data_IF_064136120681
#
_entry.id   IF_064136120681
#
_cell.length_a   1.000
_cell.length_b   1.000
_cell.length_c   1.000
_cell.angle_alpha   90.00
_cell.angle_beta   90.00
_cell.angle_gamma   90.00
#
_symmetry.space_group_name_H-M   'P 1'
#
loop_
_entity.id
_entity.type
_entity.pdbx_description
1 polymer ?
#
# COMPACT_ATOMS: atom_id res chain seq x y z
N UNK A 1 6.06 34.51 19.93
CA UNK A 1 6.38 33.57 19.33
C UNK A 1 6.05 33.08 18.04
N UNK A 2 6.87 33.18 17.27
CA UNK A 2 6.73 32.22 15.76
C UNK A 2 6.11 31.43 15.88
N UNK A 3 5.25 30.70 15.22
CA UNK A 3 4.53 29.35 15.33
C UNK A 3 5.14 29.37 13.60
N UNK A 4 6.01 28.45 14.44
CA UNK A 4 6.43 27.12 13.20
C UNK A 4 6.19 26.01 13.19
N UNK A 5 4.95 26.04 11.95
CA UNK A 5 4.54 25.06 11.38
C UNK A 5 5.52 24.31 10.88
N UNK A 6 5.78 23.03 10.97
CA UNK A 6 6.91 22.45 9.96
C UNK A 6 6.21 21.91 8.56
N UNK A 7 6.79 22.21 7.51
CA UNK A 7 5.80 21.68 6.68
C UNK A 7 6.81 20.24 6.61
N UNK A 8 5.91 19.22 6.40
CA UNK A 8 6.87 18.14 6.11
C UNK A 8 7.19 17.71 4.29
N UNK A 9 7.99 17.07 4.27
CA UNK A 9 8.22 16.49 2.88
C UNK A 9 6.96 16.17 2.16
N UNK A 10 7.04 16.29 0.71
CA UNK A 10 5.90 15.66 0.07
C UNK A 10 5.68 13.85 -0.45
N UNK A 11 5.01 13.24 -0.07
CA UNK A 11 4.32 11.99 -0.08
C UNK A 11 4.22 11.16 -1.24
N UNK A 12 5.01 11.22 -2.17
CA UNK A 12 4.90 10.37 -3.54
C UNK A 12 4.41 9.02 -3.98
N UNK A 13 3.35 8.63 -4.01
CA UNK A 13 3.46 7.46 -4.61
C UNK A 13 3.23 7.37 -5.68
N UNK A 14 4.17 6.65 -6.47
CA UNK A 14 3.93 6.20 -8.43
C UNK A 14 3.60 4.86 -8.68
N UNK A 15 2.49 4.59 -9.03
CA UNK A 15 1.57 3.41 -9.45
C UNK A 15 1.70 3.44 -10.44
N UNK A 16 1.37 2.30 -11.30
CA UNK A 16 1.44 2.00 -12.74
C UNK A 16 0.24 2.96 -13.47
N UNK A 17 -0.58 3.31 -12.91
CA UNK A 17 -1.94 4.11 -13.88
C UNK A 17 -2.27 5.14 -12.83
N UNK A 18 -1.63 5.18 -11.56
CA UNK A 18 -2.45 6.79 -10.74
C UNK A 18 -1.03 6.95 -9.98
N UNK A 19 -0.93 8.38 -9.44
CA UNK A 19 0.05 9.11 -8.62
C UNK A 19 -0.72 9.59 -7.64
N UNK A 20 -0.17 9.27 -6.41
CA UNK A 20 -0.76 10.15 -5.66
C UNK A 20 0.07 11.04 -4.43
N UNK A 21 -0.53 11.88 -4.21
CA UNK A 21 0.44 13.03 -3.50
C UNK A 21 -0.18 13.78 -2.53
N UNK A 22 0.72 13.43 -1.20
CA UNK A 22 0.04 13.95 -0.01
C UNK A 22 1.26 15.04 0.83
N UNK A 23 0.76 15.49 1.66
CA UNK A 23 1.53 16.80 2.11
C UNK A 23 0.86 17.05 3.52
N UNK A 24 1.57 16.88 4.54
CA UNK A 24 1.49 17.16 6.09
C UNK A 24 2.23 18.46 6.87
N UNK A 25 1.13 18.89 7.50
CA UNK A 25 1.83 20.17 8.22
C UNK A 25 1.55 19.50 10.41
N UNK A 26 2.52 20.11 10.64
CA UNK A 26 2.49 19.87 12.56
C UNK A 26 1.72 21.29 12.69
N UNK A 27 0.77 20.50 13.30
CA UNK A 27 -0.08 21.77 14.38
C UNK A 27 -0.03 21.51 15.67
N UNK A 28 -0.25 22.14 16.74
CA UNK A 28 -0.87 21.93 18.12
C UNK A 28 -1.14 20.80 18.57
N UNK A 29 -2.48 20.72 17.25
CA UNK A 29 -3.47 19.44 17.26
C UNK A 29 -2.82 18.39 16.95
N UNK A 30 -1.31 17.95 16.33
CA UNK A 30 -0.91 17.20 15.58
C UNK A 30 -0.80 17.22 14.27
N UNK A 31 -0.84 16.56 13.46
CA UNK A 31 -0.32 15.86 12.02
C UNK A 31 -1.83 16.35 11.48
N UNK A 32 -1.81 17.24 10.37
CA UNK A 32 -3.14 17.47 9.69
C UNK A 32 -3.06 17.94 8.21
N UNK A 33 -3.52 17.03 7.39
CA UNK A 33 -3.02 17.30 5.99
C UNK A 33 -3.24 18.27 5.13
N UNK A 34 -2.61 18.72 5.13
CA UNK A 34 -1.95 20.35 4.41
C UNK A 34 -2.30 20.69 2.66
N UNK A 35 -2.20 19.00 1.92
CA UNK A 35 -2.68 18.83 0.66
C UNK A 35 -2.85 17.24 0.10
N UNK A 36 -3.42 17.26 -0.85
CA UNK A 36 -4.02 15.62 -1.59
C UNK A 36 -3.81 16.13 -3.08
N UNK A 37 -3.07 15.06 -3.94
CA UNK A 37 -3.04 15.40 -5.57
C UNK A 37 -3.09 13.95 -5.95
N UNK A 38 -4.22 13.76 -7.09
CA UNK A 38 -4.08 12.53 -7.47
C UNK A 38 -4.36 12.62 -8.70
N UNK A 39 -3.16 12.16 -10.06
CA UNK A 39 -2.90 12.00 -10.86
C UNK A 39 -3.00 10.49 -11.88
N UNK A 40 -3.93 10.49 -12.68
CA UNK A 40 -4.36 9.36 -13.67
C UNK A 40 -3.89 9.76 -14.48
N UNK A 41 -2.68 8.65 -15.45
CA UNK A 41 -2.29 8.32 -16.47
C UNK A 41 -2.69 7.25 -17.16
N UNK A 42 -2.18 7.54 -18.12
CA UNK A 42 -1.76 5.95 -18.81
C UNK A 42 -0.60 5.18 -18.96
N UNK A 43 -0.64 3.95 -18.57
CA UNK A 43 1.22 3.15 -18.89
C UNK A 43 1.20 1.83 -19.75
N UNK A 44 1.44 2.44 -21.18
CA UNK A 44 1.33 1.55 -22.48
C UNK A 44 2.70 0.69 -21.88
N UNK A 45 3.63 1.23 -21.30
CA UNK A 45 4.75 0.30 -21.42
C UNK A 45 4.69 -0.72 -19.89
N UNK A 46 5.92 -1.58 -20.11
CA UNK A 46 6.54 -2.81 -19.17
C UNK A 46 6.67 -1.65 -18.04
N UNK A 47 5.92 -1.46 -17.16
CA UNK A 47 6.32 -0.72 -15.63
C UNK A 47 7.32 0.53 -15.93
N UNK A 48 7.27 1.65 -14.49
CA UNK A 48 7.40 2.82 -14.13
C UNK A 48 8.63 3.36 -14.41
N UNK A 49 9.87 3.13 -14.80
CA UNK A 49 11.12 3.10 -15.23
C UNK A 49 10.78 3.09 -17.21
N UNK A 50 10.17 2.68 -17.47
CA UNK A 50 10.01 2.40 -18.94
C UNK A 50 8.59 3.55 -19.48
N UNK A 51 7.83 4.03 -18.56
CA UNK A 51 6.95 5.12 -18.44
C UNK A 51 7.87 6.60 -17.96
N UNK A 52 8.90 6.76 -18.21
CA UNK A 52 9.69 8.46 -17.58
C UNK A 52 9.40 9.15 -18.35
N UNK A 53 8.94 9.21 -19.74
CA UNK A 53 8.73 10.46 -20.48
C UNK A 53 7.37 10.77 -20.33
N UNK A 54 6.22 10.11 -19.62
CA UNK A 54 5.02 10.25 -19.36
C UNK A 54 4.87 10.97 -17.69
N UNK A 55 5.88 10.20 -17.57
CA UNK A 55 5.38 10.55 -15.51
C UNK A 55 6.23 11.71 -15.52
N UNK A 56 7.52 12.24 -16.16
CA UNK A 56 8.17 13.43 -15.81
C UNK A 56 7.82 14.74 -15.79
N UNK A 57 6.32 14.92 -16.74
CA UNK A 57 5.60 16.46 -16.86
C UNK A 57 4.58 16.11 -15.91
N UNK A 58 3.65 15.08 -15.59
CA UNK A 58 3.10 14.82 -14.87
C UNK A 58 3.50 15.21 -13.27
N UNK A 59 4.58 14.62 -12.92
CA UNK A 59 5.34 15.23 -11.84
C UNK A 59 5.42 16.55 -11.87
N UNK A 60 5.79 16.94 -12.41
CA UNK A 60 5.93 18.72 -12.80
C UNK A 60 4.30 19.45 -12.28
N UNK A 61 3.93 19.05 -13.15
CA UNK A 61 2.16 19.62 -12.23
C UNK A 61 1.51 19.64 -10.91
N UNK A 62 2.19 17.59 -10.61
CA UNK A 62 1.87 17.42 -9.19
C UNK A 62 2.51 18.72 -8.33
N UNK A 63 3.83 18.89 -8.35
CA UNK A 63 4.22 20.07 -7.77
C UNK A 63 4.01 21.87 -7.78
N UNK A 64 3.41 21.87 -8.85
CA UNK A 64 3.12 23.15 -9.62
C UNK A 64 1.64 23.04 -8.32
N UNK A 65 1.30 22.00 -7.94
CA UNK A 65 -0.44 22.27 -7.51
C UNK A 65 -0.03 22.92 -6.12
N UNK A 66 -1.33 23.94 -6.06
CA UNK A 66 -1.19 25.21 -4.80
C UNK A 66 -1.16 24.34 -3.23
N UNK A 67 -2.24 23.01 -3.67
CA UNK A 67 -2.22 22.38 -2.52
C UNK A 67 -0.90 21.53 -1.67
N UNK A 68 0.63 21.94 -2.37
CA UNK A 68 1.63 21.42 -1.91
C UNK A 68 2.44 22.45 -2.11
N UNK A 69 3.26 21.94 -1.13
CA UNK A 69 4.65 23.15 -1.18
C UNK A 69 5.93 23.17 -1.08
N UNK A 70 6.99 23.46 -1.81
CA UNK A 70 8.02 23.23 -2.19
C UNK A 70 8.51 21.60 -2.99
N UNK A 71 9.31 21.03 -3.13
CA UNK A 71 10.26 20.20 -3.75
C UNK A 71 10.36 19.39 -3.27
N UNK A 72 10.70 19.19 -1.80
CA UNK A 72 11.45 18.19 -0.68
C UNK A 72 10.23 16.72 -1.35
N UNK A 73 10.66 15.57 -1.39
CA UNK A 73 9.89 14.53 -1.31
C UNK A 73 10.50 13.06 -0.82
N UNK A 74 9.66 12.61 -0.18
CA UNK A 74 9.65 11.40 0.26
C UNK A 74 8.62 10.10 -0.96
N UNK A 75 9.46 9.24 -1.18
CA UNK A 75 8.51 8.39 -2.54
C UNK A 75 9.25 6.87 -2.06
N UNK A 76 8.14 5.80 -2.58
CA UNK A 76 8.33 4.36 -2.51
C UNK A 76 9.12 4.33 -3.59
N UNK A 77 10.03 3.02 -3.43
CA UNK A 77 10.46 2.69 -5.07
C UNK A 77 10.27 1.73 -5.66
N UNK A 78 9.42 1.52 -6.79
CA UNK A 78 8.36 0.77 -7.39
C UNK A 78 8.68 -0.54 -7.02
N UNK A 79 8.00 -1.51 -6.51
CA UNK A 79 7.91 -3.10 -5.81
C UNK A 79 8.47 -4.02 -6.98
N UNK A 80 8.14 -3.57 -8.45
CA UNK A 80 8.77 -4.25 -9.48
C UNK A 80 10.07 -4.58 -9.44
N UNK A 81 10.68 -3.73 -8.78
CA UNK A 81 12.39 -3.68 -9.37
C UNK A 81 12.79 -4.05 -7.68
N UNK A 82 11.97 -4.29 -7.04
CA UNK A 82 12.24 -4.88 -5.44
C UNK A 82 12.59 -6.65 -5.55
N UNK A 83 13.45 -7.25 -5.21
CA UNK A 83 13.63 -8.24 -4.64
C UNK A 83 13.52 -8.42 -2.76
N UNK A 84 12.39 -8.76 -2.01
CA UNK A 84 12.18 -9.13 -1.11
C UNK A 84 12.32 -10.74 -0.17
N UNK A 85 12.94 -10.96 0.42
CA UNK A 85 13.08 -11.84 0.90
C UNK A 85 13.43 -12.48 2.75
N UNK A 86 13.23 -13.14 3.32
CA UNK A 86 13.40 -13.63 5.06
C UNK A 86 14.79 -13.95 4.54
N UNK A 87 15.53 -13.70 5.67
CA UNK A 87 16.84 -14.22 5.67
C UNK A 87 17.59 -14.82 7.54
N UNK A 88 17.67 -15.96 7.35
CA UNK A 88 18.45 -16.36 8.83
C UNK A 88 19.49 -16.38 8.54
N UNK A 89 19.93 -15.88 9.44
CA UNK A 89 21.49 -16.05 9.34
C UNK A 89 22.51 -15.92 10.74
N UNK A 90 23.68 -16.43 10.45
CA UNK A 90 24.59 -16.28 12.06
C UNK A 90 26.00 -15.65 11.64
N UNK A 91 25.94 -14.61 12.48
CA UNK A 91 27.33 -13.26 12.61
C UNK A 91 28.45 -14.16 13.04
N UNK A 92 29.50 -14.61 11.95
CA UNK A 92 30.79 -14.74 12.58
C UNK A 92 31.66 -14.23 13.58
N UNK A 93 32.18 -14.51 14.40
CA UNK A 93 33.46 -13.91 15.63
C UNK A 93 33.93 -12.51 15.41
N UNK A 94 34.47 -12.26 14.17
CA UNK A 94 34.99 -11.30 13.79
C UNK A 94 34.32 -10.66 12.87
N UNK A 95 33.12 -11.10 12.21
CA UNK A 95 32.31 -10.58 11.16
C UNK A 95 31.38 -9.19 11.83
N UNK A 96 30.54 -8.40 10.68
CA UNK A 96 29.53 -7.56 11.29
C UNK A 96 28.14 -8.25 11.05
N UNK A 97 27.04 -7.41 11.10
CA UNK A 97 26.18 -7.63 10.53
C UNK A 97 25.87 -7.55 9.26
N UNK A 98 25.95 -6.53 8.76
CA UNK A 98 26.15 -6.23 7.30
C UNK A 98 27.17 -7.22 6.57
N UNK A 99 27.96 -7.56 6.94
CA UNK A 99 28.88 -8.34 6.03
C UNK A 99 28.57 -9.56 6.27
N UNK A 100 27.67 -10.27 7.19
CA UNK A 100 26.82 -11.96 7.46
C UNK A 100 25.76 -11.50 6.30
N UNK A 101 25.01 -10.24 6.56
CA UNK A 101 24.05 -10.02 5.35
C UNK A 101 24.15 -10.29 4.11
N UNK A 102 24.92 -8.99 3.78
CA UNK A 102 25.99 -9.49 2.34
C UNK A 102 26.07 -11.06 1.86
N UNK A 103 27.06 -11.98 2.54
CA UNK A 103 27.39 -13.54 2.49
C UNK A 103 26.52 -14.10 2.37
N UNK A 104 25.18 -13.90 2.92
CA UNK A 104 24.16 -14.96 2.96
C UNK A 104 22.67 -14.20 1.94
N UNK A 105 22.49 -13.16 1.80
CA UNK A 105 22.00 -12.95 0.60
C UNK A 105 22.26 -13.04 -0.54
N UNK A 106 23.82 -13.47 -1.39
CA UNK A 106 23.85 -13.64 -2.36
C UNK A 106 23.32 -15.04 -3.02
N UNK A 107 22.62 -16.35 -2.58
CA UNK A 107 21.86 -17.19 -2.86
C UNK A 107 20.60 -16.86 -3.17
N UNK A 108 20.25 -15.50 -3.05
CA UNK A 108 18.70 -15.27 -3.21
C UNK A 108 18.68 -13.96 -4.30
N UNK A 109 20.05 -12.97 -4.50
CA UNK A 109 20.01 -12.17 -5.19
C UNK A 109 20.43 -12.39 -6.68
N UNK A 110 19.40 -12.17 -7.92
CA UNK A 110 19.61 -13.14 -9.23
C UNK A 110 20.65 -12.30 -10.52
N UNK A 111 21.72 -11.20 -9.41
CA UNK A 111 22.53 -10.43 -10.30
C UNK A 111 23.60 -9.76 -9.56
N UNK A 112 24.85 -9.43 -10.32
CA UNK A 112 25.74 -9.27 -9.44
C UNK A 112 25.95 -8.64 -8.17
N UNK A 113 26.77 -8.96 -6.71
CA UNK A 113 26.24 -8.22 -5.49
C UNK A 113 27.01 -7.33 -5.56
N UNK A 114 27.63 -6.65 -6.35
CA UNK A 114 28.29 -5.85 -6.86
C UNK A 114 27.14 -4.45 -7.12
N UNK A 115 26.54 -4.54 -7.63
CA UNK A 115 25.40 -3.87 -8.37
C UNK A 115 24.21 -3.82 -7.25
N UNK A 116 24.26 -4.47 -6.30
CA UNK A 116 23.13 -4.70 -5.71
C UNK A 116 22.89 -3.57 -4.65
N UNK A 117 21.48 -2.94 -4.01
CA UNK A 117 21.64 -1.77 -3.24
C UNK A 117 20.79 -2.87 -2.46
N UNK A 118 21.32 -3.18 -0.93
CA UNK A 118 20.05 -3.97 0.09
C UNK A 118 20.31 -3.06 1.02
N UNK A 119 18.66 -3.37 1.61
CA UNK A 119 18.37 -2.94 3.14
C UNK A 119 17.56 -3.73 3.96
N UNK A 120 17.69 -3.41 5.33
CA UNK A 120 16.85 -5.08 6.19
C UNK A 120 15.67 -3.68 6.90
N UNK A 121 14.88 -3.53 6.56
CA UNK A 121 13.93 -3.09 7.15
C UNK A 121 13.58 -3.50 8.75
N UNK A 122 14.10 -4.52 9.05
CA UNK A 122 13.91 -5.23 10.45
C UNK A 122 14.78 -6.24 10.30
N UNK A 123 15.26 -6.50 11.90
CA UNK A 123 16.61 -7.37 12.13
C UNK A 123 16.31 -7.33 13.64
N UNK A 124 16.30 -9.10 13.81
CA UNK A 124 15.96 -9.54 15.29
C UNK A 124 16.87 -10.49 15.87
N UNK A 125 17.45 -10.73 16.53
CA UNK A 125 18.21 -11.99 17.29
C UNK A 125 17.02 -13.13 17.13
N UNK A 126 17.59 -14.31 17.06
CA UNK A 126 16.63 -15.33 16.76
C UNK A 126 17.39 -16.48 17.41
N UNK A 127 17.07 -17.18 18.36
CA UNK A 127 17.46 -18.47 19.03
C UNK A 127 19.06 -17.85 19.41
N UNK A 128 19.72 -18.89 19.36
CA UNK A 128 21.00 -19.18 20.45
C UNK A 128 22.11 -17.38 19.76
N UNK A 129 23.09 -17.73 20.46
CA UNK A 129 24.08 -16.32 20.56
C UNK A 129 24.45 -16.23 19.12
N UNK A 130 24.53 -14.70 18.83
CA UNK A 130 24.88 -14.32 17.01
C UNK A 130 24.07 -14.62 16.16
N UNK A 131 22.96 -15.30 16.13
CA UNK A 131 22.38 -15.95 14.84
C UNK A 131 20.73 -14.88 15.06
N UNK A 132 20.49 -13.71 13.87
CA UNK A 132 19.87 -13.50 13.52
C UNK A 132 18.79 -13.80 12.04
N UNK A 133 17.49 -13.22 12.35
CA UNK A 133 16.43 -12.94 11.07
C UNK A 133 16.41 -11.35 11.06
N UNK A 134 16.44 -11.41 9.71
CA UNK A 134 16.15 -10.22 8.96
C UNK A 134 15.41 -10.05 7.80
N UNK A 135 14.28 -9.04 8.00
CA UNK A 135 13.54 -9.08 6.16
C UNK A 135 14.52 -8.00 5.23
N UNK A 136 15.07 -8.74 4.31
CA UNK A 136 15.54 -8.39 3.46
C UNK A 136 15.13 -7.71 2.07
N UNK A 137 15.44 -6.34 1.67
CA UNK A 137 15.30 -5.73 0.48
C UNK A 137 16.17 -5.38 -0.58
N UNK A 138 16.37 -5.88 -1.60
CA UNK A 138 17.61 -5.43 -2.86
C UNK A 138 16.76 -5.20 -3.46
N UNK A 139 17.60 -3.96 -4.37
CA UNK A 139 17.05 -3.25 -5.76
C UNK A 139 18.44 -3.59 -6.48
N UNK A 140 18.91 -3.72 -8.09
CA UNK A 140 19.61 -3.26 -9.51
C UNK A 140 20.06 -1.38 -8.56
N UNK A 141 20.94 -1.10 -8.53
CA UNK A 141 21.75 -0.11 -8.19
C UNK A 141 21.58 1.05 -9.72
N UNK A 142 21.51 0.39 -11.04
CA UNK A 142 20.92 0.98 -12.27
C UNK A 142 18.91 1.67 -11.98
N UNK A 143 18.39 0.87 -11.99
CA UNK A 143 17.38 0.87 -11.84
C UNK A 143 17.23 1.84 -10.55
N UNK A 144 17.58 2.19 -9.51
CA UNK A 144 17.58 3.13 -8.19
C UNK A 144 18.16 4.25 -8.82
N UNK A 145 18.91 4.48 -9.89
CA UNK A 145 19.60 5.71 -10.27
C UNK A 145 18.99 6.07 -11.32
N UNK A 146 17.93 5.26 -12.30
CA UNK A 146 17.21 5.42 -13.28
C UNK A 146 16.31 6.31 -12.72
N UNK A 147 15.79 6.20 -11.41
CA UNK A 147 14.17 6.28 -10.98
C UNK A 147 14.92 7.22 -10.18
N UNK A 148 15.52 8.02 -9.97
CA UNK A 148 16.09 8.53 -8.72
C UNK A 148 16.42 10.00 -10.27
N UNK A 149 16.78 9.74 -11.28
CA UNK A 149 16.99 10.64 -12.36
C UNK A 149 15.45 11.12 -13.01
N UNK A 150 15.02 10.09 -13.16
CA UNK A 150 13.36 10.18 -13.76
C UNK A 150 12.71 11.73 -12.65
N UNK A 151 12.75 11.71 -11.40
CA UNK A 151 12.71 12.43 -10.18
C UNK A 151 13.18 13.58 -10.37
N UNK A 152 14.73 13.63 -10.48
CA UNK A 152 15.70 14.95 -10.49
C UNK A 152 14.97 15.63 -11.52
N UNK A 153 14.73 15.19 -13.02
CA UNK A 153 14.37 15.22 -14.30
C UNK A 153 13.28 16.50 -14.07
N UNK A 154 12.08 16.02 -13.35
CA UNK A 154 10.86 16.43 -12.53
C UNK A 154 10.77 17.58 -11.75
N UNK A 155 12.14 18.12 -11.43
CA UNK A 155 12.28 18.95 -10.42
C UNK A 155 12.35 18.73 -9.07
N UNK A 156 12.18 17.19 -8.33
CA UNK A 156 12.03 16.71 -6.84
C UNK A 156 13.27 16.89 -6.34
N UNK A 157 12.87 17.49 -5.44
CA UNK A 157 14.46 16.91 -4.37
C UNK A 157 14.33 15.90 -3.85
N UNK A 158 14.55 14.51 -3.58
CA UNK A 158 14.33 13.53 -3.12
C UNK A 158 15.25 13.15 -1.87
N UNK A 159 14.85 13.19 -0.29
CA UNK A 159 15.11 12.96 0.85
C UNK A 159 15.29 11.53 0.88
N UNK A 160 14.01 10.56 0.50
CA UNK A 160 14.49 9.16 1.06
C UNK A 160 13.33 8.29 0.00
N UNK A 161 14.32 7.31 -0.49
CA UNK A 161 13.28 6.94 -1.06
C UNK A 161 13.28 5.44 0.07
N UNK A 162 11.69 5.14 0.11
CA UNK A 162 11.19 4.07 1.19
C UNK A 162 10.67 3.13 0.21
N UNK A 163 9.96 1.77 0.96
CA UNK A 163 9.30 0.83 0.83
C UNK A 163 7.75 0.86 1.41
N UNK A 164 6.70 0.22 0.40
CA UNK A 164 5.36 -0.09 0.91
C UNK A 164 5.27 -0.51 1.73
N UNK A 165 5.85 -1.36 2.27
CA UNK A 165 5.45 -2.16 3.39
C UNK A 165 6.35 -1.04 4.52
N UNK A 166 7.11 -0.65 4.93
CA UNK A 166 7.70 0.46 5.84
C UNK A 166 6.76 1.64 5.90
N UNK A 167 6.30 1.95 4.70
CA UNK A 167 5.38 2.99 4.46
C UNK A 167 4.08 3.04 5.42
N UNK A 168 3.74 1.41 5.03
CA UNK A 168 1.98 0.99 5.85
C UNK A 168 2.17 0.89 7.12
N UNK A 169 3.52 0.32 7.56
CA UNK A 169 3.59 0.26 9.27
C UNK A 169 3.39 1.12 9.65
N UNK A 170 4.09 2.65 9.11
CA UNK A 170 4.39 3.71 9.97
C UNK A 170 3.05 4.36 9.92
N UNK A 171 2.15 4.26 8.80
CA UNK A 171 0.82 4.59 8.69
C UNK A 171 0.19 3.79 9.99
N UNK A 172 0.12 2.57 9.88
CA UNK A 172 -0.59 1.47 10.81
C UNK A 172 -0.50 2.15 12.56
N UNK A 173 0.83 2.21 12.68
CA UNK A 173 1.50 2.88 13.96
C UNK A 173 0.99 3.70 14.12
N UNK A 174 0.26 4.69 13.18
CA UNK A 174 0.04 6.21 13.46
C UNK A 174 -1.77 5.80 13.71
N UNK A 175 -1.97 5.10 13.54
CA UNK A 175 -3.41 4.97 13.27
C UNK A 175 -4.15 4.02 14.61
N UNK A 176 -2.96 3.32 14.70
CA UNK A 176 -3.22 2.05 16.27
C UNK A 176 -2.06 2.13 16.79
N UNK A 177 -2.41 2.83 17.94
CA UNK A 177 -1.29 3.11 18.63
C UNK A 177 -0.35 2.15 19.09
N UNK A 178 -0.81 0.25 19.22
CA UNK A 178 -0.46 -0.65 19.89
C UNK A 178 -0.42 -1.81 18.62
N UNK A 179 0.05 -2.46 18.16
CA UNK A 179 0.19 -3.80 17.58
C UNK A 179 1.16 -5.29 18.83
N UNK A 180 -0.16 -5.11 19.36
CA UNK A 180 -0.43 -6.58 20.32
C UNK A 180 -0.04 -8.29 19.62
N UNK A 181 -0.52 -8.11 18.72
CA UNK A 181 -0.73 -9.88 18.15
C UNK A 181 -0.12 -9.59 16.60
N UNK A 182 0.09 -10.08 15.44
CA UNK A 182 0.66 -10.20 14.10
C UNK A 182 -0.35 -9.66 13.93
N UNK A 183 -0.35 -8.63 12.70
CA UNK A 183 -1.13 -7.85 11.37
C UNK A 183 -1.08 -8.38 9.94
N UNK A 184 -2.07 -8.44 9.58
CA UNK A 184 -2.08 -8.38 7.89
C UNK A 184 -2.36 -7.08 7.64
N UNK A 185 -1.23 -6.45 6.90
CA UNK A 185 -1.40 -5.35 6.01
C UNK A 185 -1.38 -5.52 4.23
N UNK A 186 -2.46 -5.33 4.07
CA UNK A 186 -3.24 -5.81 2.19
C UNK A 186 -3.47 -4.26 2.16
N UNK A 187 -2.24 -4.00 1.23
CA UNK A 187 -2.57 -2.82 0.07
C UNK A 187 -2.89 -3.55 -1.48
N UNK A 188 -3.83 -2.99 -1.32
CA UNK A 188 -4.74 -3.09 -2.99
C UNK A 188 -4.51 -2.50 -4.19
N UNK A 189 -3.46 -2.41 -4.63
CA UNK A 189 -3.15 -1.49 -5.79
C UNK A 189 -4.04 -1.39 -7.15
N UNK A 190 -3.70 -0.71 -8.20
CA UNK A 190 -4.40 -0.99 -9.13
C UNK A 190 -4.52 -2.30 -9.98
N UNK A 191 -3.03 -2.45 -10.47
CA UNK A 191 -2.20 -3.76 -10.72
C UNK A 191 -1.66 -4.74 -10.50
N UNK A 192 -1.19 -4.13 -9.21
CA UNK A 192 -0.15 -5.32 -7.98
C UNK A 192 -0.71 -4.59 -7.16
N UNK A 193 -0.70 -6.07 -5.76
CA UNK A 193 -0.79 -5.82 -4.95
C UNK A 193 -0.10 -6.32 -3.45
N UNK A 194 0.55 -5.98 -2.75
CA UNK A 194 1.45 -6.37 -1.41
C UNK A 194 0.64 -6.65 -0.09
N UNK A 195 0.93 -8.03 0.12
CA UNK A 195 0.86 -8.66 1.18
C UNK A 195 1.95 -8.14 2.39
N UNK A 196 1.31 -8.31 3.26
CA UNK A 196 2.92 -8.46 4.42
C UNK A 196 2.05 -8.53 5.90
N UNK A 197 2.88 -9.63 6.86
CA UNK A 197 2.57 -10.03 7.92
C UNK A 197 3.74 -9.00 9.12
N UNK A 198 3.10 -8.00 9.65
CA UNK A 198 4.11 -7.37 10.44
C UNK A 198 3.71 -7.66 12.19
N UNK A 199 4.79 -7.69 12.88
CA UNK A 199 5.02 -7.33 14.53
C UNK A 199 5.07 -6.33 14.60
N UNK A 200 4.85 -6.16 16.06
CA UNK A 200 5.45 -5.00 16.60
C UNK A 200 7.00 -4.56 16.54
N UNK A 201 7.62 -5.20 15.90
CA UNK A 201 8.95 -4.90 15.59
C UNK A 201 9.75 -5.58 14.25
N UNK A 202 8.78 -6.24 13.74
CA UNK A 202 9.29 -6.75 12.47
C UNK A 202 8.49 -7.18 11.50
N UNK A 203 8.61 -7.50 10.24
CA UNK A 203 7.88 -7.60 8.84
C UNK A 203 8.51 -9.30 8.65
N UNK A 204 7.47 -10.17 9.30
CA UNK A 204 7.42 -11.25 9.14
C UNK A 204 7.42 -12.10 7.81
N UNK A 205 6.21 -11.16 7.10
CA UNK A 205 6.38 -11.90 5.17
C UNK A 205 5.87 -10.31 4.70
N UNK A 206 6.22 -10.68 3.83
CA UNK A 206 6.30 -9.59 2.92
C UNK A 206 6.36 -9.92 1.34
N UNK A 207 4.98 -9.83 0.41
CA UNK A 207 5.01 -10.59 -0.88
C UNK A 207 3.68 -9.89 -1.79
N UNK A 208 4.45 -9.23 -2.87
CA UNK A 208 3.79 -8.85 -4.06
C UNK A 208 3.35 -9.51 -4.74
N UNK A 209 1.78 -9.54 -5.25
CA UNK A 209 0.87 -10.40 -6.06
C UNK A 209 0.72 -9.29 -7.38
N UNK A 210 0.45 -10.24 -8.27
CA UNK A 210 0.23 -9.78 -9.86
C UNK A 210 -1.59 -9.54 -9.85
N UNK A 211 -2.05 -9.28 -8.91
CA UNK A 211 -3.17 -9.00 -8.77
C UNK A 211 -3.83 -7.74 -8.12
N UNK A 212 -4.82 -6.88 -8.59
CA UNK A 212 -5.28 -5.19 -8.45
C UNK A 212 -6.77 -5.27 -8.94
N UNK A 213 -7.45 -3.57 -8.58
CA UNK A 213 -8.35 -3.35 -8.58
C UNK A 213 -8.86 -3.80 -10.84
N UNK A 214 -8.29 -3.04 -11.20
CA UNK A 214 -7.81 -3.10 -12.68
C UNK A 214 -8.67 -4.34 -13.31
N UNK A 215 -8.45 -5.29 -12.85
CA UNK A 215 -8.77 -6.77 -13.24
C UNK A 215 -10.15 -6.92 -13.05
N UNK A 216 -11.02 -6.43 -11.86
CA UNK A 216 -12.09 -6.51 -11.55
C UNK A 216 -12.47 -5.65 -12.72
N UNK A 217 -12.34 -4.02 -12.68
CA UNK A 217 -12.69 -3.19 -13.69
C UNK A 217 -13.14 -3.48 -15.47
N UNK A 218 -11.79 -4.42 -15.72
CA UNK A 218 -11.38 -5.11 -17.12
C UNK A 218 -12.77 -5.81 -17.03
N UNK A 219 -12.78 -6.36 -16.02
CA UNK A 219 -14.18 -7.66 -16.29
C UNK A 219 -15.50 -7.02 -16.42
N UNK A 220 -15.63 -6.20 -15.33
CA UNK A 220 -16.81 -5.69 -15.43
C UNK A 220 -17.15 -4.98 -16.41
N UNK A 221 -16.43 -4.14 -16.87
CA UNK A 221 -16.68 -3.46 -18.83
C UNK A 221 -17.07 -4.12 -19.35
N UNK A 222 -16.47 -5.18 -19.21
CA UNK A 222 -16.10 -6.56 -20.77
C UNK A 222 -17.57 -7.03 -20.49
N UNK A 223 -18.03 -7.76 -19.49
CA UNK A 223 -18.78 -8.33 -19.11
C UNK A 223 -20.33 -7.33 -19.43
N UNK A 224 -20.55 -6.32 -18.72
CA UNK A 224 -21.77 -4.91 -18.62
C UNK A 224 -21.61 -4.36 -19.65
N UNK A 225 -21.03 -4.31 -20.67
CA UNK A 225 -20.94 -3.56 -22.19
C UNK A 225 -20.27 -2.20 -21.85
N UNK A 226 -19.26 -1.70 -20.44
CA UNK A 226 -19.53 -0.41 -20.06
C UNK A 226 -18.87 0.64 -21.28
N UNK A 227 -19.18 0.89 -22.31
CA UNK A 227 -18.65 1.89 -22.71
C UNK A 227 -18.11 3.35 -22.96
N UNK A 228 -17.14 4.13 -23.17
CA UNK A 228 -17.15 5.22 -22.68
C UNK A 228 -16.63 5.84 -21.52
N UNK A 229 -17.62 5.24 -20.72
CA UNK A 229 -16.69 5.79 -19.23
C UNK A 229 -16.40 5.00 -17.98
N UNK A 230 -15.20 5.14 -17.99
CA UNK A 230 -13.77 4.10 -17.24
C UNK A 230 -14.17 4.44 -16.17
N UNK A 231 -14.65 5.41 -15.22
CA UNK A 231 -14.90 5.55 -14.27
C UNK A 231 -16.52 5.22 -13.69
N UNK A 232 -17.25 4.20 -14.58
CA UNK A 232 -18.35 3.51 -14.25
C UNK A 232 -18.37 2.19 -13.64
N UNK A 233 -17.43 1.55 -13.53
CA UNK A 233 -16.97 0.54 -13.20
C UNK A 233 -16.23 0.56 -11.68
N UNK A 234 -15.70 1.40 -11.67
CA UNK A 234 -15.47 2.33 -10.22
C UNK A 234 -16.93 2.39 -9.25
N UNK A 235 -17.49 2.97 -9.83
CA UNK A 235 -18.72 3.13 -9.05
C UNK A 235 -19.41 2.08 -8.68
N UNK A 236 -19.65 0.75 -9.72
CA UNK A 236 -20.13 -0.12 -9.72
C UNK A 236 -19.61 -1.13 -8.36
N UNK A 237 -18.17 -0.69 -8.30
CA UNK A 237 -17.51 -1.67 -7.01
C UNK A 237 -17.75 -0.95 -5.24
N UNK A 238 -17.85 0.71 -5.59
CA UNK A 238 -18.50 0.89 -4.77
C UNK A 238 -19.58 0.77 -3.98
N UNK A 239 -20.70 1.10 -4.97
CA UNK A 239 -22.11 0.84 -5.06
C UNK A 239 -22.49 -0.87 -4.80
N UNK A 240 -22.00 -1.83 -5.24
CA UNK A 240 -22.57 -2.97 -5.45
C UNK A 240 -21.70 -4.14 -4.31
N UNK A 241 -20.48 -4.01 -5.26
CA UNK A 241 -19.00 -4.79 -4.57
C UNK A 241 -19.09 -6.46 -4.41
N UNK A 242 -19.13 -7.01 -3.40
CA UNK A 242 -19.00 -8.04 -3.10
C UNK A 242 -20.40 -8.56 -2.03
N UNK A 243 -21.43 -7.59 -2.17
CA UNK A 243 -22.85 -7.99 -1.18
C UNK A 243 -23.39 -9.34 -1.96
N UNK A 244 -23.51 -10.13 -1.30
CA UNK A 244 -24.39 -11.06 -1.62
C UNK A 244 -25.40 -11.63 0.05
N UNK A 245 -26.38 -12.59 -0.58
CA UNK A 245 -27.97 -12.75 0.30
C UNK A 245 -27.42 -13.10 1.62
N UNK A 246 -26.06 -13.91 1.86
CA UNK A 246 -26.01 -14.27 3.50
C UNK A 246 -25.25 -12.84 3.95
N UNK A 247 -24.88 -11.84 3.42
CA UNK A 247 -24.69 -11.05 3.98
C UNK A 247 -26.07 -10.17 4.49
N UNK A 248 -26.99 -10.05 3.99
CA UNK A 248 -28.69 -9.74 4.54
C UNK A 248 -28.63 -10.40 6.06
N UNK A 249 -28.53 -11.33 5.92
CA UNK A 249 -28.94 -12.31 7.62
C UNK A 249 -27.62 -11.73 8.78
N UNK A 250 -26.88 -11.16 8.25
CA UNK A 250 -25.97 -10.94 9.01
C UNK A 250 -26.02 -9.24 9.74
N UNK A 251 -26.82 -8.54 9.04
CA UNK A 251 -26.93 -6.89 8.65
C UNK A 251 -28.37 -6.77 9.89
N UNK A 252 -29.02 -7.73 10.60
CA UNK A 252 -29.65 -7.77 11.54
C UNK A 252 -29.65 -6.56 12.57
N UNK A 253 -28.50 -6.37 12.87
CA UNK A 253 -28.18 -5.39 13.62
C UNK A 253 -26.99 -4.44 13.77
N UNK A 254 -28.05 -2.86 13.76
CA UNK A 254 -26.60 -1.66 13.26
C UNK A 254 -26.61 -0.77 12.26
N UNK A 255 -26.92 -0.76 11.15
CA UNK A 255 -26.81 0.39 9.88
C UNK A 255 -28.28 -0.47 9.10
N UNK A 256 -29.08 0.92 8.70
CA UNK A 256 -30.13 1.27 7.84
C UNK A 256 -29.96 0.45 6.36
N UNK A 257 -31.05 -0.97 6.47
CA UNK A 257 -31.36 -1.42 4.74
C UNK A 257 -30.98 -0.29 3.91
N UNK A 258 -30.53 -0.80 3.01
CA UNK A 258 -30.56 -0.44 1.18
C UNK A 258 -31.91 0.13 1.08
N UNK A 259 -32.24 1.00 0.98
CA UNK A 259 -33.36 1.98 0.62
C UNK A 259 -34.30 1.91 -0.59
N UNK A 260 -33.42 0.75 -1.74
CA UNK A 260 -33.74 0.42 -2.78
C UNK A 260 -34.42 -0.95 -2.93
N UNK A 261 -35.53 -1.25 -2.25
CA UNK A 261 -36.02 -2.71 -2.17
C UNK A 261 -37.00 -3.24 -3.74
N UNK A 262 -35.77 -2.71 -4.90
CA UNK A 262 -36.17 -3.32 -6.31
C UNK A 262 -35.28 -4.42 -6.77
N UNK A 263 -36.16 -5.12 -6.97
CA UNK A 263 -35.78 -6.94 -7.80
C UNK A 263 -34.55 -6.27 -9.02
N UNK A 264 -34.55 -5.17 -9.06
CA UNK A 264 -33.94 -4.73 -9.81
C UNK A 264 -32.04 -4.36 -9.59
N UNK A 265 -32.06 -3.87 -8.10
CA UNK A 265 -31.01 -3.58 -7.21
C UNK A 265 -30.52 -4.91 -7.14
N UNK A 266 -31.35 -5.87 -6.53
CA UNK A 266 -31.25 -7.48 -6.51
C UNK A 266 -30.37 -8.06 -7.44
N UNK A 267 -30.94 -8.20 -8.64
CA UNK A 267 -30.35 -8.90 -10.11
C UNK A 267 -29.27 -7.88 -10.49
N UNK A 268 -28.68 -6.54 -10.16
CA UNK A 268 -27.85 -5.75 -10.14
C UNK A 268 -26.59 -6.69 -9.22
N UNK A 269 -26.84 -6.71 -8.25
CA UNK A 269 -25.96 -6.88 -6.67
C UNK A 269 -25.33 -8.31 -7.37
N UNK A 270 -26.17 -9.86 -7.47
CA UNK A 270 -25.86 -11.05 -7.83
C UNK A 270 -25.14 -11.12 -9.30
N UNK A 271 -25.20 -9.72 -10.25
CA UNK A 271 -24.56 -9.30 -11.71
C UNK A 271 -23.01 -9.46 -11.49
N UNK A 272 -22.64 -8.31 -10.56
CA UNK A 272 -21.68 -7.89 -10.24
C UNK A 272 -20.63 -8.31 -9.88
N UNK A 273 -21.57 -9.80 -8.52
CA UNK A 273 -20.70 -10.76 -7.43
C UNK A 273 -20.33 -11.41 -8.63
N UNK A 274 -21.38 -12.12 -9.33
CA UNK A 274 -20.72 -13.37 -10.56
C UNK A 274 -19.37 -13.05 -11.24
N UNK A 275 -19.65 -11.46 -11.83
CA UNK A 275 -18.53 -10.96 -12.63
C UNK A 275 -16.97 -11.40 -11.90
N UNK A 276 -17.06 -10.44 -10.78
CA UNK A 276 -15.59 -10.17 -9.64
C UNK A 276 -15.76 -11.35 -8.89
N UNK A 277 -16.43 -12.10 -8.51
CA UNK A 277 -16.03 -13.34 -7.64
C UNK A 277 -14.85 -14.36 -7.71
N UNK A 278 -14.34 -14.58 -9.58
CA UNK A 278 -13.63 -15.76 -9.63
C UNK A 278 -12.23 -14.59 -9.50
N UNK A 279 -12.07 -13.33 -9.46
CA UNK A 279 -11.05 -12.58 -9.07
C UNK A 279 -11.01 -12.05 -7.77
N UNK A 280 -11.87 -12.32 -6.78
CA UNK A 280 -11.54 -12.11 -5.60
C UNK A 280 -11.37 -13.39 -4.86
N UNK A 281 -11.72 -14.57 -5.97
CA UNK A 281 -10.92 -15.82 -4.63
C UNK A 281 -9.57 -15.66 -5.14
N UNK A 282 -9.20 -15.26 -6.31
CA UNK A 282 -7.58 -15.71 -6.53
C UNK A 282 -6.99 -14.83 -5.09
N UNK A 283 -7.21 -13.19 -4.88
CA UNK A 283 -6.86 -12.64 -3.85
C UNK A 283 -7.19 -13.60 -2.45
N UNK A 284 -7.97 -14.42 -2.26
CA UNK A 284 -8.21 -15.02 -0.96
C UNK A 284 -7.43 -16.10 -0.80
N UNK A 285 -6.84 -16.71 -2.14
CA UNK A 285 -6.13 -17.80 -1.66
C UNK A 285 -4.47 -17.12 -2.18
N UNK A 286 -4.29 -15.93 -2.59
CA UNK A 286 -2.70 -15.50 -1.51
C UNK A 286 -2.62 -15.08 -0.60
N UNK A 287 -3.84 -14.85 0.19
CA UNK A 287 -4.00 -14.82 1.58
C UNK A 287 -4.07 -15.81 1.98
N UNK A 288 -4.22 -16.67 1.96
CA UNK A 288 -3.63 -18.44 2.34
C UNK A 288 -2.72 -18.44 2.44
N UNK A 289 -2.46 -18.21 1.67
CA UNK A 289 -0.76 -18.87 0.90
C UNK A 289 0.31 -18.45 2.09
N UNK A 290 -0.32 -16.62 2.16
CA UNK A 290 0.75 -15.65 3.11
C UNK A 290 1.01 -15.82 4.80
N UNK A 291 -0.93 -16.41 4.85
CA UNK A 291 -1.43 -16.75 6.77
C UNK A 291 -0.47 -18.21 6.54
N UNK A 292 -0.65 -19.03 6.18
CA UNK A 292 -0.16 -20.26 6.08
C UNK A 292 1.42 -20.55 6.56
N UNK A 293 2.23 -19.27 6.00
CA UNK A 293 3.41 -19.37 5.88
C UNK A 293 3.61 -18.35 7.21
N UNK A 294 2.70 -17.11 7.50
CA UNK A 294 3.36 -16.60 8.59
C UNK A 294 2.50 -17.61 10.46
N UNK A 295 2.08 -18.49 9.53
CA UNK A 295 1.65 -19.41 11.33
C UNK A 295 2.72 -20.67 11.02
N UNK A 296 3.55 -20.94 9.81
CA UNK A 296 4.64 -21.99 10.37
C UNK A 296 5.77 -21.02 11.05
N UNK A 297 6.06 -19.68 10.52
CA UNK A 297 7.38 -18.90 11.00
C UNK A 297 7.08 -18.64 12.95
N UNK A 298 5.52 -18.79 12.92
CA UNK A 298 5.06 -18.14 14.49
C UNK A 298 4.16 -19.43 14.70
N UNK A 299 4.51 -20.25 15.82
CA UNK A 299 3.90 -21.46 15.59
C UNK A 299 2.67 -20.89 16.57
N UNK A 300 0.88 -21.23 16.23
CA UNK A 300 -0.21 -20.88 17.08
C UNK A 300 -0.67 -19.35 17.12
N UNK A 301 0.48 -18.62 15.73
CA UNK A 301 -0.01 -16.79 15.78
C UNK A 301 -1.46 -16.76 15.66
N UNK A 302 -2.05 -15.70 16.24
CA UNK A 302 -3.04 -15.27 16.48
C UNK A 302 -3.03 -14.08 15.77
N UNK A 303 -3.79 -13.97 14.78
CA UNK A 303 -3.51 -12.82 14.23
C UNK A 303 -4.82 -11.90 14.36
N UNK A 304 -4.21 -10.26 14.69
CA UNK A 304 -5.09 -9.17 15.28
C UNK A 304 -6.41 -9.01 14.05
N UNK A 305 -5.60 -8.81 13.03
CA UNK A 305 -6.90 -8.15 12.01
C UNK A 305 -5.84 -8.26 10.57
N UNK A 306 -7.04 -8.39 9.59
CA UNK A 306 -6.38 -7.93 7.75
C UNK A 306 -6.88 -6.53 8.09
N UNK A 307 -5.96 -5.42 7.54
CA UNK A 307 -6.03 -4.22 7.38
C UNK A 307 -6.05 -3.94 5.88
N UNK A 308 -6.92 -3.21 5.47
CA UNK A 308 -7.12 -3.44 3.35
C UNK A 308 -6.87 -1.89 3.56
N UNK A 309 -5.51 -1.22 2.76
CA UNK A 309 -5.20 -0.21 2.20
C UNK A 309 -5.12 -0.09 0.82
N UNK A 310 -5.01 1.15 0.08
CA UNK A 310 -5.26 1.73 -1.36
C UNK A 310 -6.66 1.44 -2.41
N UNK A 311 -6.47 0.92 -3.23
CA UNK A 311 -7.70 1.02 -3.78
C UNK A 311 -8.45 -0.41 -3.63
N UNK A 312 -8.18 -0.95 -2.71
CA UNK A 312 -9.19 -2.20 -2.98
C UNK A 312 -10.20 -1.72 -1.16
N UNK A 313 -10.27 -0.65 -0.85
CA UNK A 313 -10.70 0.20 -0.18
C UNK A 313 -12.02 0.44 -0.47
N UNK A 314 -12.16 0.55 -2.37
CA UNK A 314 -13.20 0.58 -3.15
C UNK A 314 -14.38 -0.20 -3.36
N UNK A 315 -13.74 -1.39 -3.27
CA UNK A 315 -14.63 -2.65 -3.60
C UNK A 315 -15.58 -2.61 -1.89
N UNK A 316 -16.64 -2.61 -2.06
CA UNK A 316 -17.57 -2.72 -0.99
C UNK A 316 -18.31 -3.94 -0.36
N UNK A 317 -17.96 -4.42 0.49
CA UNK A 317 -17.94 -5.45 1.56
C UNK A 317 -16.92 -6.20 1.81
N UNK A 318 -15.53 -5.65 0.56
CA UNK A 318 -14.58 -6.54 0.97
C UNK A 318 -13.92 -7.51 2.28
N UNK A 319 -14.27 -6.29 3.01
CA UNK A 319 -13.12 -6.93 4.67
C UNK A 319 -14.71 -7.70 5.03
N UNK A 320 -15.74 -7.59 5.08
CA UNK A 320 -16.42 -8.75 5.23
C UNK A 320 -16.63 -9.89 4.78
N UNK A 321 -16.42 -9.90 3.16
CA UNK A 321 -16.09 -11.08 2.85
C UNK A 321 -14.57 -11.24 3.11
N UNK A 322 -13.71 -10.58 3.00
CA UNK A 322 -12.55 -11.86 3.86
C UNK A 322 -12.64 -12.67 5.18
N UNK A 323 -13.49 -11.50 5.91
CA UNK A 323 -13.33 -11.78 7.16
C UNK A 323 -14.52 -13.75 7.54
N UNK A 324 -15.30 -13.39 6.63
CA UNK A 324 -16.19 -14.89 6.43
C UNK A 324 -14.94 -16.15 5.68
N UNK A 325 -14.44 -15.61 5.30
CA UNK A 325 -13.43 -16.62 3.84
C UNK A 325 -12.31 -16.87 4.86
N UNK A 326 -11.25 -15.86 5.18
CA UNK A 326 -10.49 -16.23 6.10
C UNK A 326 -10.47 -16.44 7.47
N UNK A 327 -11.85 -16.22 8.30
CA UNK A 327 -12.08 -16.73 10.03
C UNK A 327 -11.10 -15.58 10.54
N UNK A 328 -10.82 -14.13 9.90
CA UNK A 328 -9.94 -13.32 10.80
C UNK A 328 -10.75 -11.68 10.67
N UNK A 329 -10.15 -11.25 11.06
CA UNK A 329 -11.64 -9.91 11.56
C UNK A 329 -10.57 -9.30 10.50
N UNK A 330 -11.42 -8.67 9.42
CA UNK A 330 -11.03 -7.62 8.08
C UNK A 330 -11.71 -6.17 8.61
N UNK A 331 -10.66 -5.39 8.30
CA UNK A 331 -11.01 -3.96 8.02
C UNK A 331 -10.59 -2.75 6.42
N UNK A 332 -11.69 -2.33 6.28
CA UNK A 332 -10.80 -1.40 5.22
C UNK A 332 -10.92 0.06 5.77
N UNK A 333 -9.59 0.50 5.53
CA UNK A 333 -8.46 0.89 6.00
C UNK A 333 -8.81 2.81 4.98
N UNK A 334 -9.43 3.66 6.44
CA UNK A 334 -9.38 5.08 5.30
C UNK A 334 -8.28 6.31 6.52
N UNK A 335 -6.97 6.59 5.98
CA UNK A 335 -5.98 7.44 6.95
C UNK A 335 -6.91 8.69 6.78
N UNK A 336 -7.31 9.14 5.94
CA UNK A 336 -8.24 10.59 6.31
C UNK A 336 -8.95 10.48 7.56
N UNK A 337 -9.69 9.51 8.22
CA UNK A 337 -10.39 9.48 9.22
C UNK A 337 -9.76 9.69 10.19
N UNK A 338 -8.13 9.37 9.99
CA UNK A 338 -6.91 9.67 11.16
C UNK A 338 -6.40 10.90 11.08
N UNK A 339 -6.40 11.74 10.10
CA UNK A 339 -5.76 12.87 10.23
C UNK A 339 -7.03 13.76 9.93
N UNK A 340 -6.58 14.90 10.70
CA UNK A 340 -7.48 16.35 10.20
C UNK A 340 -7.04 16.68 9.31
N UNK A 341 -7.92 17.45 8.29
CA UNK A 341 -7.89 18.21 6.75
C UNK A 341 -7.63 19.55 7.24
N UNK A 342 -6.75 20.03 6.33
CA UNK A 342 -6.49 21.49 6.56
C UNK A 342 -7.56 22.58 5.75
N UNK A 343 -8.17 23.83 6.11
CA UNK A 343 -9.48 24.26 5.13
C UNK A 343 -8.91 24.54 4.00
N UNK A 344 -7.92 24.48 3.64
CA UNK A 344 -7.22 24.70 2.52
C UNK A 344 -6.99 23.56 1.25
N UNK A 345 -8.01 22.38 2.09
CA UNK A 345 -7.70 21.43 0.94
C UNK A 345 -8.84 21.31 -0.01
N UNK A 346 -9.97 22.37 0.19
CA UNK A 346 -11.30 22.33 -0.79
C UNK A 346 -12.29 21.42 -0.27
N UNK A 347 -12.83 20.69 -1.20
CA UNK A 347 -13.73 19.41 -1.20
C UNK A 347 -12.99 18.14 -1.30
N UNK A 348 -12.40 17.73 -0.72
CA UNK A 348 -11.50 16.74 -0.40
C UNK A 348 -12.55 15.42 -0.15
N UNK A 349 -13.15 14.79 -0.81
CA UNK A 349 -13.68 13.80 -0.70
C UNK A 349 -13.43 12.53 0.41
N UNK A 350 -13.92 12.51 1.68
CA UNK A 350 -12.90 11.85 2.88
C UNK A 350 -13.00 10.12 2.17
N UNK A 351 -14.13 9.94 1.67
CA UNK A 351 -14.19 8.55 1.59
C UNK A 351 -13.46 8.00 0.27
N UNK A 352 -12.79 8.99 -0.62
CA UNK A 352 -11.51 8.67 -1.33
C UNK A 352 -10.44 8.07 -0.55
N UNK A 353 -10.01 8.32 0.66
CA UNK A 353 -8.80 8.31 1.30
C UNK A 353 -8.04 7.38 1.41
N UNK A 354 -8.36 6.04 0.86
CA UNK A 354 -8.00 4.78 0.77
C UNK A 354 -7.09 4.69 0.18
N UNK A 355 -6.76 5.01 -1.00
CA UNK A 355 -5.73 5.29 -2.04
C UNK A 355 -4.62 6.35 -1.76
N UNK A 356 -4.67 7.02 -0.84
CA UNK A 356 -3.76 8.14 -0.60
C UNK A 356 -2.88 7.28 0.80
N UNK A 357 -2.93 6.26 1.01
CA UNK A 357 -2.74 5.76 1.82
C UNK A 357 -0.87 5.86 2.09
N UNK A 358 -0.47 5.27 1.05
CA UNK A 358 1.19 5.25 0.53
C UNK A 358 1.49 6.46 0.80
N UNK A 359 0.67 7.75 0.29
CA UNK A 359 1.52 8.87 0.13
C UNK A 359 1.36 9.58 1.44
N UNK A 360 0.37 9.47 2.37
CA UNK A 360 -0.10 9.69 3.52
C UNK A 360 1.37 9.48 4.60
N UNK A 361 1.17 7.69 4.24
CA UNK A 361 2.73 7.12 5.01
C UNK A 361 3.76 7.64 4.63
N UNK A 362 4.56 8.06 3.28
CA UNK A 362 5.35 8.38 3.11
C UNK A 362 5.68 10.33 3.52
N UNK A 363 4.29 10.66 3.38
CA UNK A 363 4.41 12.29 4.30
C UNK A 363 4.84 12.13 5.48
N UNK A 364 4.68 11.03 6.11
CA UNK A 364 4.38 10.98 7.79
C UNK A 364 6.44 10.95 8.39
N UNK A 365 7.05 10.25 7.09
CA UNK A 365 8.55 10.21 7.38
C UNK A 365 8.83 11.19 7.45
N UNK A 366 10.19 11.41 9.08
CA UNK A 366 10.52 12.37 9.69
C UNK A 366 11.91 12.10 8.68
N UNK A 367 12.35 12.94 8.26
CA UNK A 367 13.78 12.90 8.42
C UNK A 367 14.85 13.67 9.12
N UNK A 368 15.39 13.13 10.06
CA UNK A 368 16.38 13.73 10.59
C UNK A 368 17.84 13.95 10.16
N UNK A 369 18.06 15.25 9.65
CA UNK A 369 19.50 15.18 9.41
C UNK A 369 20.53 15.05 10.55
N UNK A 370 21.70 14.46 10.34
CA UNK A 370 22.00 14.60 11.80
C UNK A 370 23.49 15.05 11.10
#
# INVERSE_FOLDING_TARGET
MLNFSSIFPIGIDIGNRNIYAAQLKETKQGLVVRGLVHQKYQNETDGILAARDVLIPLLKDIIGDKRLKGRRVVVNFPAQYLLSFPLNFQVGKEETVETAILRHSRQYITFPLEEAIIDYPSLEPSGDDNTFRASIIAARREHMQDYLSMLRKAGLTVEVVDFAVSTLVRLHRYAHTTIQNPVILCNIGDTQSQLSIVTRDSILVQRQIPWGVHKLRKNLRANLELSGDRDKAKVLLKEYGLFYEDCLECSIDENPEPTTDTDEARTMYRAIYQIINPQIEELVHELHKVIGYGRSEQQDAIFEGIYIYGQGTFINHLDRYLEKRLNINARLMNPLTKVALSDDNGSVDVSEGGPFSLALGLAMRKVSWL
#
